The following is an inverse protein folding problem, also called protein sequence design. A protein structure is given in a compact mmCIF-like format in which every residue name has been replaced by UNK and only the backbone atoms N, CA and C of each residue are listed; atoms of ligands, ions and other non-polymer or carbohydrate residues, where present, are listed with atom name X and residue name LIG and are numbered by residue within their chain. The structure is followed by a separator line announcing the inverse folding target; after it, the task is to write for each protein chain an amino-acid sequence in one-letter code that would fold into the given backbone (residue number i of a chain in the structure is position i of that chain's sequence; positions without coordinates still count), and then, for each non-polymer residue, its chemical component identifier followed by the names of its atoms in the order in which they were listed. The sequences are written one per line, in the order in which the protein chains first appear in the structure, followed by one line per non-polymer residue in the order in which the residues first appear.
data_IF_706722347719
#
_entry.id   IF_706722347719
#
_cell.length_a   1.000
_cell.length_b   1.000
_cell.length_c   1.000
_cell.angle_alpha   90.00
_cell.angle_beta   90.00
_cell.angle_gamma   90.00
#
_symmetry.space_group_name_H-M   'P 1'
#
loop_
_entity.id
_entity.type
_entity.pdbx_description
1 polymer ?
#
# COMPACT_ATOMS: atom_id res chain seq x y z
N UNK A 1 1.49 -85.20 -1.13
CA UNK A 1 2.35 -85.58 -0.31
C UNK A 1 1.93 -84.43 0.96
N UNK A 2 1.24 -84.68 1.75
CA UNK A 2 1.10 -84.18 3.37
C UNK A 2 2.34 -83.48 4.04
N UNK A 3 2.04 -82.64 4.67
CA UNK A 3 2.09 -82.33 6.14
C UNK A 3 2.61 -80.99 6.43
N UNK A 4 1.28 -79.92 7.33
CA UNK A 4 0.99 -79.32 8.75
C UNK A 4 2.06 -79.24 9.34
N UNK A 5 2.26 -77.98 9.56
CA UNK A 5 2.08 -77.39 11.07
C UNK A 5 1.57 -75.98 11.30
N UNK A 6 1.07 -75.80 11.80
CA UNK A 6 0.63 -74.74 12.68
C UNK A 6 0.75 -73.18 13.49
N UNK A 7 0.12 -72.91 13.72
CA UNK A 7 -0.19 -71.43 14.21
C UNK A 7 0.37 -71.19 15.50
N UNK A 8 1.16 -70.19 15.71
CA UNK A 8 1.10 -69.12 16.92
C UNK A 8 0.74 -67.52 16.70
N UNK A 9 -0.39 -67.18 17.37
CA UNK A 9 -0.55 -66.18 17.45
C UNK A 9 0.08 -65.34 18.61
N UNK A 10 0.45 -64.20 18.52
CA UNK A 10 1.02 -63.18 19.38
C UNK A 10 0.49 -61.77 18.93
N UNK A 11 -0.49 -61.17 19.69
CA UNK A 11 -1.42 -60.17 19.64
C UNK A 11 -0.89 -59.33 20.41
N UNK A 12 0.22 -58.53 19.53
CA UNK A 12 0.84 -57.22 20.19
C UNK A 12 -0.21 -55.95 19.55
N UNK A 13 -0.25 -55.79 20.93
CA UNK A 13 -1.47 -54.27 21.14
C UNK A 13 -0.53 -53.30 21.10
N UNK A 14 -0.54 -52.61 19.91
CA UNK A 14 0.39 -51.12 20.17
C UNK A 14 -1.01 -50.40 20.17
N UNK A 15 -0.29 -49.55 21.43
CA UNK A 15 -1.43 -48.29 22.14
C UNK A 15 -1.20 -47.26 20.99
N UNK A 16 -1.38 -46.53 20.07
CA UNK A 16 -2.01 -45.56 19.19
C UNK A 16 -1.88 -44.37 20.44
N UNK A 17 -1.35 -43.79 21.21
CA UNK A 17 -0.98 -42.53 21.55
C UNK A 17 -1.45 -41.41 20.74
N UNK A 18 -2.56 -40.94 20.42
CA UNK A 18 -2.33 -40.00 19.76
C UNK A 18 -1.89 -38.34 20.75
N UNK A 19 -0.77 -37.98 20.69
CA UNK A 19 -0.60 -36.74 21.02
C UNK A 19 -1.62 -35.61 19.78
N UNK A 20 -2.60 -35.46 20.71
CA UNK A 20 -3.61 -34.29 20.44
C UNK A 20 -2.57 -33.05 20.38
N UNK A 21 -1.68 -32.67 19.28
CA UNK A 21 -1.19 -30.78 19.68
C UNK A 21 -2.01 -30.24 19.42
N UNK A 22 -2.28 -29.19 20.17
CA UNK A 22 -3.56 -28.43 19.35
C UNK A 22 -2.94 -27.31 18.43
N UNK A 23 -3.31 -27.63 16.98
CA UNK A 23 -3.25 -26.27 15.93
C UNK A 23 -3.41 -25.19 16.76
N UNK A 24 -2.85 -24.59 16.99
CA UNK A 24 -3.06 -23.20 17.29
C UNK A 24 -3.35 -22.86 15.64
N UNK A 25 -4.43 -22.41 15.78
CA UNK A 25 -4.89 -21.79 14.66
C UNK A 25 -4.39 -20.23 14.43
N UNK A 26 -3.32 -20.09 13.51
CA UNK A 26 -2.96 -18.36 12.92
C UNK A 26 -3.55 -17.39 12.82
N UNK A 27 -4.89 -18.16 13.32
CA UNK A 27 -6.36 -17.07 13.32
C UNK A 27 -5.95 -16.16 14.53
N UNK A 28 -5.11 -16.37 16.09
CA UNK A 28 -5.22 -16.25 16.92
C UNK A 28 -4.48 -14.89 17.55
N UNK A 29 -3.36 -14.93 16.60
CA UNK A 29 -2.22 -14.10 17.32
C UNK A 29 -2.60 -12.92 16.39
N UNK A 30 -3.58 -12.30 15.87
CA UNK A 30 -4.32 -11.11 15.82
C UNK A 30 -4.61 -10.28 16.98
N UNK A 31 -4.43 -10.15 18.14
CA UNK A 31 -4.62 -8.86 18.90
C UNK A 31 -5.71 -8.49 18.08
N UNK A 32 -7.01 -7.81 18.10
CA UNK A 32 -7.44 -6.98 17.62
C UNK A 32 -6.87 -5.52 18.09
N UNK A 33 -6.10 -5.05 17.38
CA UNK A 33 -5.75 -3.64 17.32
C UNK A 33 -6.70 -2.92 17.08
N UNK A 34 -7.28 -2.07 18.23
CA UNK A 34 -8.46 -1.48 17.97
C UNK A 34 -7.67 -0.24 17.33
N UNK A 35 -8.86 0.01 16.38
CA UNK A 35 -8.22 1.32 14.87
C UNK A 35 -8.09 2.42 15.47
N UNK A 36 -7.43 3.29 15.65
CA UNK A 36 -6.56 4.61 16.11
C UNK A 36 -7.76 5.54 14.75
N UNK A 37 -8.12 6.52 15.88
CA UNK A 37 -9.18 7.03 15.51
C UNK A 37 -8.32 8.28 15.20
N UNK A 38 -8.45 9.34 14.38
CA UNK A 38 -7.99 10.71 14.11
C UNK A 38 -9.22 11.54 14.69
N UNK A 39 -8.72 12.11 16.01
CA UNK A 39 -9.49 13.00 16.68
C UNK A 39 -9.29 14.56 17.27
N UNK A 40 -9.78 15.43 17.48
CA UNK A 40 -9.45 16.94 17.10
C UNK A 40 -7.77 17.00 18.06
N UNK A 41 -8.02 16.52 19.21
CA UNK A 41 -7.25 16.06 20.08
C UNK A 41 -5.49 16.13 19.34
N UNK A 42 -5.67 15.39 18.31
CA UNK A 42 -4.39 14.84 17.55
C UNK A 42 -3.77 16.27 16.72
N UNK A 43 -4.84 17.26 16.06
CA UNK A 43 -4.47 18.14 15.33
C UNK A 43 -3.42 18.84 15.74
N UNK A 44 -2.89 19.20 15.45
CA UNK A 44 -2.01 20.47 16.04
C UNK A 44 -2.12 21.76 15.67
N UNK A 45 -1.56 22.58 16.55
CA UNK A 45 -2.61 24.20 16.28
C UNK A 45 -1.63 25.59 15.45
N UNK A 46 -0.91 24.37 14.58
CA UNK A 46 -0.61 25.40 13.03
C UNK A 46 -0.93 25.38 12.05
N UNK A 47 -2.42 24.20 12.23
CA UNK A 47 -3.27 23.60 10.98
C UNK A 47 -4.02 24.39 10.78
N UNK A 48 -4.25 24.69 9.72
CA UNK A 48 -5.36 25.54 9.27
C UNK A 48 -6.45 24.05 8.98
N UNK A 49 -8.16 24.95 9.21
CA UNK A 49 -9.40 24.10 9.45
C UNK A 49 -9.42 23.59 8.11
N UNK A 50 -9.29 24.58 7.13
CA UNK A 50 -10.19 24.42 5.62
C UNK A 50 -9.54 23.04 4.71
N UNK A 51 -7.91 23.18 4.98
CA UNK A 51 -6.80 22.45 4.36
C UNK A 51 -6.61 21.17 5.17
N UNK A 52 -7.09 21.22 6.18
CA UNK A 52 -6.56 20.32 7.31
C UNK A 52 -4.71 20.19 7.27
N UNK A 53 -3.88 21.04 7.14
CA UNK A 53 -2.54 21.16 6.90
C UNK A 53 -1.68 22.87 7.28
N UNK A 54 -0.45 23.18 7.01
CA UNK A 54 0.00 24.12 7.43
C UNK A 54 -0.09 25.34 6.43
N UNK A 55 -0.79 24.80 5.18
CA UNK A 55 -1.10 26.39 4.27
C UNK A 55 -2.59 26.07 4.48
N UNK A 56 -3.14 27.23 4.07
CA UNK A 56 -4.94 27.27 3.88
C UNK A 56 -5.32 27.10 2.21
N UNK A 57 -6.49 26.64 2.10
CA UNK A 57 -6.70 26.14 1.39
C UNK A 57 -6.59 26.83 0.09
N UNK A 58 -6.66 26.59 -1.16
CA UNK A 58 -6.74 27.71 -1.91
C UNK A 58 -8.35 27.73 -3.05
N UNK A 59 -8.10 28.67 -2.97
CA UNK A 59 -9.36 29.47 -3.37
C UNK A 59 -9.20 29.31 -4.96
N UNK A 60 -9.76 29.06 -6.17
CA UNK A 60 -9.59 29.62 -7.28
C UNK A 60 -9.96 30.86 -7.74
N UNK A 61 -10.52 31.73 -7.30
CA UNK A 61 -11.07 33.12 -7.10
C UNK A 61 -9.61 33.77 -6.92
N UNK A 62 -8.37 33.30 -5.86
CA UNK A 62 -7.23 33.95 -5.78
C UNK A 62 -6.40 33.55 -6.70
N UNK A 63 -6.47 32.92 -7.78
CA UNK A 63 -5.40 32.51 -8.72
C UNK A 63 -5.60 33.59 -10.19
N UNK A 64 -4.44 33.58 -10.59
CA UNK A 64 -4.21 33.93 -11.70
C UNK A 64 -4.69 33.25 -12.73
N UNK A 65 -5.10 33.56 -14.24
CA UNK A 65 -5.37 33.43 -15.26
C UNK A 65 -4.63 31.44 -15.55
N UNK A 66 -3.21 31.48 -15.31
CA UNK A 66 -2.70 30.19 -15.47
C UNK A 66 -3.13 29.23 -14.08
N UNK A 67 -2.91 29.91 -12.98
CA UNK A 67 -3.33 28.99 -11.66
C UNK A 67 -4.47 28.56 -12.07
N UNK A 68 -6.02 29.35 -12.02
CA UNK A 68 -7.32 29.05 -12.37
C UNK A 68 -7.09 27.71 -13.93
N UNK A 69 -6.50 28.05 -14.64
CA UNK A 69 -6.50 26.49 -15.51
C UNK A 69 -5.95 25.55 -15.19
N UNK A 70 -4.74 25.35 -14.33
CA UNK A 70 -4.22 24.57 -13.46
C UNK A 70 -5.35 23.44 -12.40
N UNK A 71 -6.29 24.61 -11.64
CA UNK A 71 -7.08 24.48 -10.89
C UNK A 71 -7.78 23.58 -11.51
N UNK A 72 -8.88 24.44 -12.74
CA UNK A 72 -9.90 23.79 -13.26
C UNK A 72 -9.31 22.15 -14.24
N UNK A 73 -7.92 21.98 -14.50
CA UNK A 73 -7.56 20.67 -14.81
C UNK A 73 -7.82 19.57 -13.75
N UNK A 74 -7.65 19.75 -12.26
CA UNK A 74 -7.65 18.93 -11.46
C UNK A 74 -8.76 18.36 -10.95
N UNK A 75 -9.88 19.63 -10.95
CA UNK A 75 -11.78 19.48 -10.38
C UNK A 75 -12.22 18.76 -12.08
N UNK A 76 -11.53 18.84 -12.64
CA UNK A 76 -12.60 18.01 -14.35
C UNK A 76 -12.81 17.19 -14.08
N UNK A 77 -14.45 16.15 -14.72
CA UNK A 77 -14.44 15.12 -14.09
C UNK A 77 -13.61 13.71 -14.61
N UNK A 78 -13.28 12.76 -13.99
CA UNK A 78 -12.71 12.19 -13.49
C UNK A 78 -11.22 11.64 -13.44
N UNK A 79 -11.31 13.05 -12.29
CA UNK A 79 -9.94 12.99 -11.79
C UNK A 79 -9.74 12.93 -10.54
N UNK A 80 -11.06 12.64 -9.64
CA UNK A 80 -11.51 12.30 -8.43
C UNK A 80 -10.84 13.66 -7.39
N UNK A 81 -11.18 14.84 -7.96
CA UNK A 81 -10.98 15.72 -7.33
C UNK A 81 -12.18 17.04 -8.12
N UNK A 82 -13.09 16.41 -7.99
CA UNK A 82 -14.09 16.57 -8.72
C UNK A 82 -14.93 17.91 -7.67
N UNK A 83 -15.19 17.37 -6.59
CA UNK A 83 -15.94 18.25 -5.48
C UNK A 83 -14.90 18.91 -4.70
N UNK A 84 -13.36 19.49 -5.05
CA UNK A 84 -12.76 20.24 -4.44
C UNK A 84 -11.10 19.30 -4.54
N UNK A 85 -10.08 20.29 -4.29
CA UNK A 85 -8.87 19.90 -3.60
C UNK A 85 -8.35 19.39 -2.56
N UNK A 86 -7.70 18.23 -2.66
CA UNK A 86 -7.34 17.85 -1.11
C UNK A 86 -6.76 17.44 -0.94
N UNK A 87 -5.94 17.15 0.19
CA UNK A 87 -4.71 16.48 0.18
C UNK A 87 -3.61 17.29 -0.25
N UNK A 88 -2.31 16.75 -0.50
CA UNK A 88 -0.98 17.04 -1.57
C UNK A 88 -1.21 17.62 -2.58
N UNK A 89 -2.15 17.56 -3.53
CA UNK A 89 -2.78 18.48 -4.70
C UNK A 89 -3.29 20.11 -4.19
N UNK A 90 -3.59 19.94 -2.30
CA UNK A 90 -4.34 21.16 -2.41
C UNK A 90 -2.67 22.29 -1.58
N UNK A 91 -1.99 21.60 -1.33
CA UNK A 91 -1.01 22.02 -1.56
C UNK A 91 0.03 22.47 -2.43
N UNK A 92 0.14 21.25 -3.38
CA UNK A 92 0.61 22.09 -4.60
C UNK A 92 -0.09 22.90 -5.30
N UNK A 93 -1.47 23.36 -5.27
CA UNK A 93 -1.70 24.45 -5.87
C UNK A 93 -1.60 25.73 -5.05
N UNK A 94 -0.60 25.77 -4.12
CA UNK A 94 0.12 27.23 -3.92
C UNK A 94 1.10 27.38 -4.84
N UNK A 95 1.55 26.58 -5.61
CA UNK A 95 2.52 26.43 -6.94
C UNK A 95 1.96 25.76 -8.46
N UNK A 96 0.96 26.40 -8.75
CA UNK A 96 -0.02 25.69 -9.74
C UNK A 96 0.72 25.68 -10.87
N UNK A 97 1.86 26.18 -11.40
CA UNK A 97 3.00 25.53 -13.01
C UNK A 97 3.23 24.37 -11.95
N UNK A 98 4.09 24.27 -10.80
CA UNK A 98 4.13 22.72 -10.45
C UNK A 98 3.27 21.67 -10.41
N UNK A 99 1.70 22.32 -10.10
CA UNK A 99 1.14 21.24 -9.73
C UNK A 99 0.40 21.06 -11.27
N UNK A 100 0.62 21.46 -12.27
CA UNK A 100 0.01 21.05 -13.45
C UNK A 100 0.75 19.98 -13.91
N UNK A 101 2.09 20.59 -13.65
CA UNK A 101 3.00 19.18 -14.54
C UNK A 101 2.86 17.92 -13.50
N UNK A 102 2.93 17.92 -12.13
CA UNK A 102 2.43 16.82 -11.38
C UNK A 102 0.93 16.34 -11.93
N UNK A 103 0.29 16.79 -12.40
CA UNK A 103 -0.88 16.19 -12.86
C UNK A 103 -0.80 15.56 -13.81
N UNK A 104 0.31 15.66 -14.91
CA UNK A 104 0.48 14.80 -16.36
C UNK A 104 1.47 13.64 -15.63
N UNK A 105 2.24 13.74 -15.04
CA UNK A 105 2.89 12.80 -14.26
C UNK A 105 1.96 11.70 -13.39
N UNK A 106 0.88 12.47 -12.68
CA UNK A 106 0.08 11.42 -11.90
C UNK A 106 -1.04 10.73 -12.96
N UNK A 107 -1.32 11.40 -13.88
CA UNK A 107 -2.12 10.70 -15.30
C UNK A 107 -1.52 9.55 -15.71
N UNK A 108 0.00 9.78 -16.07
CA UNK A 108 0.71 8.34 -16.64
C UNK A 108 0.91 7.23 -15.72
N UNK A 109 1.33 7.63 -14.24
CA UNK A 109 1.68 6.26 -13.55
C UNK A 109 0.55 5.80 -13.15
N UNK A 110 -0.55 5.93 -12.87
CA UNK A 110 -1.61 5.99 -12.21
C UNK A 110 -2.62 5.30 -13.44
N UNK A 111 -3.20 5.76 -14.59
CA UNK A 111 -4.02 5.67 -15.19
C UNK A 111 -3.76 5.34 -17.23
N UNK A 112 -2.22 5.81 -17.04
CA UNK A 112 -1.98 5.74 -18.28
C UNK A 112 -1.25 4.74 -18.56
N UNK A 113 -1.08 3.41 -18.35
CA UNK A 113 0.08 2.34 -18.24
C UNK A 113 -1.20 1.33 -18.29
N UNK A 114 -0.09 -0.26 -18.54
CA UNK A 114 -0.66 -1.01 -18.55
C UNK A 114 -1.25 -1.90 -17.62
N UNK A 115 -0.85 -1.54 -17.05
CA UNK A 115 -1.17 -2.09 -15.31
C UNK A 115 -2.49 -2.08 -15.14
N UNK A 116 -3.27 -2.67 -14.14
CA UNK A 116 -4.95 -2.42 -13.78
C UNK A 116 -4.31 -1.96 -12.32
N UNK A 117 -5.41 -1.50 -11.54
CA UNK A 117 -6.08 -0.57 -10.25
C UNK A 117 -5.19 -1.37 -9.51
N UNK A 118 -5.54 -2.75 -9.25
CA UNK A 118 -5.31 -3.56 -8.97
C UNK A 118 -3.68 -3.81 -8.15
N UNK A 119 -3.04 -3.79 -9.18
CA UNK A 119 -1.09 -4.46 -9.36
C UNK A 119 -0.69 -2.42 -9.28
N UNK A 120 -1.54 -1.38 -9.29
CA UNK A 120 -1.21 -0.19 -9.04
C UNK A 120 -1.26 0.50 -7.34
N UNK A 121 -2.72 -0.22 -7.17
CA UNK A 121 -2.67 -0.10 -5.45
C UNK A 121 -1.97 -0.97 -4.72
N UNK A 122 -1.72 -2.12 -5.06
CA UNK A 122 -0.60 -3.05 -4.18
C UNK A 122 1.27 -2.01 -3.97
N UNK A 123 1.48 -1.33 -5.19
CA UNK A 123 2.52 -0.56 -5.77
C UNK A 123 2.43 0.49 -4.74
N UNK A 124 1.27 1.02 -4.46
CA UNK A 124 1.11 2.38 -3.87
C UNK A 124 1.10 1.66 -2.35
N UNK A 125 0.23 0.49 -1.82
CA UNK A 125 0.30 0.41 -0.30
C UNK A 125 1.73 0.07 -0.09
N UNK A 126 2.50 -0.46 -0.79
CA UNK A 126 3.73 -1.19 -0.35
C UNK A 126 4.38 -0.05 -0.51
N UNK A 127 4.73 0.94 -1.07
CA UNK A 127 5.44 2.56 -1.31
C UNK A 127 4.95 3.09 0.55
N UNK A 128 3.24 2.78 0.69
CA UNK A 128 3.31 3.87 1.85
C UNK A 128 3.54 2.97 2.90
N UNK A 129 3.37 1.77 2.90
CA UNK A 129 4.35 1.02 4.16
C UNK A 129 5.64 1.60 4.14
N UNK A 130 6.57 1.21 3.39
CA UNK A 130 8.25 1.58 3.20
C UNK A 130 8.95 2.80 4.34
N UNK A 131 7.76 3.88 3.26
CA UNK A 131 7.92 5.10 4.13
C UNK A 131 7.11 5.28 4.93
N UNK A 132 6.43 4.52 6.19
CA UNK A 132 5.58 4.47 6.71
C UNK A 132 4.78 5.79 7.15
N UNK A 133 3.68 6.12 6.00
CA UNK A 133 3.09 7.05 5.20
C UNK A 133 1.48 7.01 6.39
N UNK A 134 1.09 7.15 7.15
CA UNK A 134 -0.35 6.73 7.47
C UNK A 134 -1.32 7.49 7.04
N UNK A 135 -1.24 8.97 6.19
CA UNK A 135 -1.86 9.11 5.60
C UNK A 135 -2.19 8.44 3.92
N UNK A 136 -1.16 8.18 3.15
CA UNK A 136 -1.58 7.41 2.02
C UNK A 136 -1.87 5.93 2.40
N UNK A 137 -1.37 5.55 3.24
CA UNK A 137 -1.92 4.32 3.65
C UNK A 137 -3.76 4.24 3.90
N UNK A 138 -3.50 4.83 4.80
CA UNK A 138 -5.41 5.03 4.94
C UNK A 138 -6.34 5.45 4.06
N UNK A 139 -5.34 6.23 3.19
CA UNK A 139 -6.21 6.79 1.83
C UNK A 139 -6.28 5.79 0.68
N UNK A 140 -5.19 4.85 0.79
CA UNK A 140 -5.25 3.79 -0.59
C UNK A 140 -5.88 2.31 0.06
N UNK A 141 -5.94 1.99 1.12
CA UNK A 141 -6.16 0.51 1.37
C UNK A 141 -7.47 -0.05 0.96
N UNK A 142 -8.37 1.25 1.34
CA UNK A 142 -10.15 1.21 0.74
C UNK A 142 -9.87 1.42 -0.55
N UNK A 143 -9.46 1.80 -1.18
CA UNK A 143 -9.05 1.94 -2.75
C UNK A 143 -8.57 0.49 -3.30
N UNK A 144 -7.44 -0.36 -2.67
CA UNK A 144 -7.00 -1.53 -2.95
C UNK A 144 -8.16 -2.55 -3.16
N UNK A 145 -8.98 -2.30 -1.72
CA UNK A 145 -9.93 -3.30 -1.78
C UNK A 145 -11.15 -2.94 -2.81
N UNK A 146 -11.30 -2.35 -3.28
CA UNK A 146 -12.08 -1.78 -3.78
C UNK A 146 -11.76 -2.52 -5.87
N UNK A 147 -10.20 -1.94 -5.58
CA UNK A 147 -9.52 -2.32 -6.90
C UNK A 147 -9.26 -4.38 -6.88
N UNK A 148 -9.77 -4.55 -6.07
CA UNK A 148 -10.02 -6.61 -6.06
C UNK A 148 -8.31 -6.79 -5.43
N UNK A 149 -7.72 -5.76 -4.54
CA UNK A 149 -6.24 -6.91 -3.92
C UNK A 149 -7.03 -7.24 -2.96
N UNK A 150 -6.00 -8.59 -2.79
CA UNK A 150 -6.67 -9.74 -1.50
C UNK A 150 -6.48 -8.88 -0.26
N UNK A 151 -6.98 -9.24 0.97
CA UNK A 151 -6.95 -8.65 2.01
C UNK A 151 -5.46 -9.26 2.63
N UNK A 152 -5.58 -10.78 2.28
CA UNK A 152 -3.84 -11.09 2.85
C UNK A 152 -2.89 -11.12 2.34
N UNK A 153 -2.87 -10.12 0.90
CA UNK A 153 -1.71 -9.55 0.62
C UNK A 153 -1.36 -8.13 1.06
N UNK A 154 -2.77 -7.39 1.18
CA UNK A 154 -2.69 -6.10 2.16
C UNK A 154 -2.12 -6.23 3.83
N UNK A 155 -2.59 -7.17 3.92
CA UNK A 155 -1.49 -7.80 5.51
C UNK A 155 -0.16 -8.18 5.40
N UNK A 156 0.17 -8.95 4.08
CA UNK A 156 1.63 -8.89 3.86
C UNK A 156 2.13 -7.90 3.93
N UNK A 157 1.95 -6.80 2.89
CA UNK A 157 2.40 -5.56 2.52
C UNK A 157 2.88 -5.02 4.10
N UNK A 158 1.28 -4.64 5.23
CA UNK A 158 1.06 -4.14 6.08
C UNK A 158 2.27 -4.25 7.37
N UNK A 159 1.85 -5.73 7.46
CA UNK A 159 3.07 -6.07 8.79
C UNK A 159 4.28 -6.62 8.07
N UNK A 160 4.64 -6.15 6.82
CA UNK A 160 6.25 -6.04 5.87
C UNK A 160 6.77 -8.20 6.22
N UNK A 161 5.10 -8.55 6.05
CA UNK A 161 5.44 -10.27 6.38
C UNK A 161 7.24 -10.71 5.55
N UNK A 162 7.46 -11.93 5.54
CA UNK A 162 8.49 -12.43 4.90
C UNK A 162 7.76 -12.79 3.81
N UNK A 163 8.20 -12.62 2.28
CA UNK A 163 7.58 -13.03 1.09
C UNK A 163 8.52 -14.93 1.00
N UNK A 164 9.64 -14.79 1.73
CA UNK A 164 9.68 -16.38 1.58
C UNK A 164 9.49 -17.76 2.45
N UNK A 165 8.43 -17.09 3.40
CA UNK A 165 7.78 -17.99 4.50
C UNK A 165 6.13 -17.61 4.37
N UNK A 166 5.70 -16.99 3.37
CA UNK A 166 4.37 -17.15 2.94
C UNK A 166 3.71 -18.64 2.84
N UNK A 167 2.62 -18.51 3.74
CA UNK A 167 1.73 -19.79 3.23
C UNK A 167 1.01 -19.68 1.86
N UNK A 168 0.45 -20.52 1.07
CA UNK A 168 0.04 -20.22 0.02
C UNK A 168 -1.34 -19.27 -0.06
N UNK A 169 -1.45 -18.15 -1.06
CA UNK A 169 -2.24 -17.22 -0.45
C UNK A 169 -2.94 -17.23 -2.20
N UNK A 170 -3.91 -16.51 -2.41
CA UNK A 170 -4.70 -17.17 -3.62
C UNK A 170 -4.28 -15.28 -4.45
N UNK A 171 -4.14 -15.58 -5.84
CA UNK A 171 -3.59 -14.39 -6.57
C UNK A 171 -2.33 -13.50 -6.31
N UNK A 172 -1.47 -14.15 -4.95
CA UNK A 172 -0.20 -14.11 -4.58
C UNK A 172 0.89 -14.72 -5.43
N UNK A 173 1.07 -14.27 -6.86
CA UNK A 173 2.45 -14.94 -7.84
C UNK A 173 3.45 -13.91 -7.74
N UNK A 174 4.00 -14.32 -8.78
CA UNK A 174 5.65 -13.79 -8.94
C UNK A 174 5.51 -12.36 -9.13
N UNK A 175 4.56 -11.43 -9.83
CA UNK A 175 4.04 -10.36 -9.58
C UNK A 175 4.19 -9.49 -8.80
N UNK A 176 3.46 -10.20 -7.57
CA UNK A 176 2.83 -9.52 -6.35
C UNK A 176 4.31 -9.22 -5.88
N UNK A 177 5.12 -10.34 -5.55
CA UNK A 177 6.01 -10.84 -5.01
C UNK A 177 7.14 -9.97 -5.16
N UNK A 178 7.46 -9.97 -6.38
CA UNK A 178 8.28 -9.09 -6.97
C UNK A 178 8.16 -7.35 -6.71
N UNK A 179 6.73 -7.07 -6.85
CA UNK A 179 6.65 -5.65 -6.93
C UNK A 179 6.61 -4.97 -5.56
N UNK A 180 6.53 -6.13 -4.81
CA UNK A 180 6.67 -5.67 -3.30
C UNK A 180 7.99 -6.24 -2.62
N UNK A 181 8.76 -7.23 -3.30
CA UNK A 181 10.10 -6.53 -2.98
C UNK A 181 11.15 -5.84 -3.69
N UNK A 182 10.70 -4.91 -4.41
CA UNK A 182 11.86 -4.23 -5.86
C UNK A 182 11.03 -2.62 -4.85
N UNK A 183 10.16 -2.51 -4.09
CA UNK A 183 9.43 -1.56 -3.85
C UNK A 183 10.43 -1.33 -2.69
N UNK A 184 10.24 -2.20 -1.34
CA UNK A 184 11.01 -2.36 0.19
C UNK A 184 12.50 -2.27 -0.71
N UNK A 185 13.10 -2.88 -1.62
CA UNK A 185 14.77 -2.30 -1.45
C UNK A 185 14.34 -1.38 -1.90
N UNK A 186 13.81 -1.01 -2.96
CA UNK A 186 13.75 0.91 -3.85
C UNK A 186 13.66 1.96 -2.70
N UNK A 187 12.52 1.77 -1.79
CA UNK A 187 12.36 2.59 -0.69
C UNK A 187 13.28 2.52 0.54
N UNK A 188 13.78 1.30 1.18
CA UNK A 188 14.18 1.33 2.34
C UNK A 188 15.77 0.68 2.32
N UNK A 189 16.41 0.48 1.19
CA UNK A 189 17.58 0.17 0.91
C UNK A 189 18.40 1.10 0.10
N UNK A 190 19.58 0.76 0.35
CA UNK A 190 20.58 1.65 -0.58
C UNK A 190 20.18 1.69 -2.09
N UNK A 191 19.96 0.71 -2.61
CA UNK A 191 19.61 0.29 -3.85
C UNK A 191 18.77 -1.43 -4.23
N UNK A 192 17.93 -1.43 -5.54
CA UNK A 192 17.38 -2.38 -6.12
C UNK A 192 18.91 -3.52 -5.88
N UNK A 193 18.48 -4.48 -5.53
CA UNK A 193 19.47 -5.71 -5.68
C UNK A 193 19.52 -6.61 -7.48
N UNK A 194 20.67 -6.53 -7.82
CA UNK A 194 20.35 -7.24 -9.06
C UNK A 194 19.86 -8.12 -9.97
N UNK A 195 19.44 -8.90 -8.56
CA UNK A 195 18.49 -10.04 -8.94
C UNK A 195 17.12 -9.67 -8.99
N UNK A 196 16.52 -8.89 -7.60
CA UNK A 196 15.54 -8.60 -8.10
C UNK A 196 15.18 -7.33 -9.34
N UNK A 197 16.26 -6.84 -9.76
CA UNK A 197 16.19 -5.86 -10.93
C UNK A 197 15.83 -7.03 -12.11
N UNK A 198 16.75 -7.78 -11.87
CA UNK A 198 16.85 -8.68 -13.08
C UNK A 198 15.48 -9.18 -13.67
N UNK A 199 14.91 -9.81 -12.71
CA UNK A 199 13.36 -10.29 -12.52
C UNK A 199 12.46 -9.42 -12.59
N UNK A 200 12.28 -8.56 -12.30
CA UNK A 200 11.76 -7.47 -12.45
C UNK A 200 11.64 -7.17 -14.07
N UNK A 201 13.05 -6.57 -15.09
CA UNK A 201 12.99 -6.13 -15.55
C UNK A 201 12.76 -7.50 -16.64
N UNK A 202 12.40 -8.80 -16.24
CA UNK A 202 12.06 -9.81 -17.68
C UNK A 202 10.60 -9.95 -16.97
N UNK A 203 9.63 -9.42 -16.58
CA UNK A 203 8.28 -9.73 -16.34
C UNK A 203 7.63 -7.99 -16.81
N UNK A 204 8.25 -6.71 -16.82
CA UNK A 204 7.89 -5.97 -17.20
C UNK A 204 8.50 -5.22 -18.28
N UNK A 205 9.21 -5.00 -18.79
CA UNK A 205 10.33 -4.63 -19.51
C UNK A 205 10.78 -3.18 -19.32
N UNK A 206 11.25 -3.06 -20.22
CA UNK A 206 12.11 -1.25 -19.85
C UNK A 206 11.30 -0.41 -19.47
N UNK A 207 9.96 -0.11 -20.47
CA UNK A 207 9.14 1.41 -20.21
C UNK A 207 8.19 0.87 -18.97
N UNK A 208 7.67 -1.06 -18.79
CA UNK A 208 6.69 -1.04 -17.72
C UNK A 208 7.74 -0.66 -16.02
N UNK A 209 8.80 -0.95 -16.25
CA UNK A 209 9.77 -0.90 -14.73
C UNK A 209 10.21 0.69 -14.63
N UNK A 210 10.17 1.49 -15.85
CA UNK A 210 10.30 2.46 -15.35
C UNK A 210 9.01 3.51 -15.32
N UNK A 211 7.74 2.68 -15.42
CA UNK A 211 6.47 3.19 -15.09
C UNK A 211 6.46 2.90 -13.67
N UNK A 212 6.66 1.57 -13.12
CA UNK A 212 6.90 1.44 -11.61
C UNK A 212 7.87 1.84 -10.70
N UNK A 213 8.99 2.75 -11.25
CA UNK A 213 9.61 3.57 -10.05
C UNK A 213 8.85 4.81 -10.30
N UNK A 214 8.39 5.34 -11.97
CA UNK A 214 7.54 6.91 -11.68
C UNK A 214 6.49 6.98 -10.64
N UNK A 215 5.95 5.40 -10.25
CA UNK A 215 4.64 5.71 -9.91
C UNK A 215 5.32 5.28 -8.10
N UNK A 216 6.41 4.86 -7.77
CA UNK A 216 7.40 4.65 -6.63
C UNK A 216 7.48 6.17 -6.36
N UNK A 217 8.04 6.47 -7.28
CA UNK A 217 8.86 8.06 -6.95
C UNK A 217 7.97 9.06 -6.95
N UNK A 218 6.57 8.74 -7.64
CA UNK A 218 5.22 9.89 -7.45
C UNK A 218 4.96 9.69 -5.92
N UNK A 219 4.81 8.60 -5.40
CA UNK A 219 4.31 8.14 -4.15
C UNK A 219 5.19 9.05 -3.22
N UNK A 220 6.23 8.85 -3.36
CA UNK A 220 7.37 8.85 -2.42
C UNK A 220 7.48 11.17 -2.63
N UNK A 221 7.24 11.50 -3.61
CA UNK A 221 6.72 12.99 -3.36
C UNK A 221 5.91 13.53 -2.52
N UNK A 222 4.04 12.55 -3.21
CA UNK A 222 3.03 12.21 -2.60
C UNK A 222 3.80 12.53 -0.58
N UNK A 223 4.30 11.98 -0.22
CA UNK A 223 4.63 11.79 1.20
C UNK A 223 5.70 12.39 1.71
N UNK A 224 6.46 13.12 1.11
CA UNK A 224 7.41 14.12 1.37
C UNK A 224 6.25 15.74 1.34
N UNK A 225 5.79 15.97 0.29
CA UNK A 225 4.79 16.68 0.47
C UNK A 225 3.36 16.42 1.90
N UNK A 226 3.08 15.45 2.13
CA UNK A 226 2.37 15.20 3.02
C UNK A 226 3.25 15.89 4.62
N UNK A 227 4.09 15.00 4.37
CA UNK A 227 5.19 15.04 6.01
C UNK A 227 5.62 16.91 5.76
N UNK A 228 5.65 17.31 5.04
CA UNK A 228 6.51 18.77 4.77
C UNK A 228 5.05 19.60 5.49
N UNK A 229 3.56 19.86 5.01
CA UNK A 229 2.91 20.50 5.33
C UNK A 229 1.65 19.84 6.70
N UNK A 230 2.20 18.81 7.17
CA UNK A 230 1.44 17.91 8.35
C UNK A 230 0.10 17.79 8.01
N UNK A 231 0.25 17.13 6.73
CA UNK A 231 -1.69 16.67 6.38
C UNK A 231 -2.53 16.10 7.39
N UNK A 232 -2.80 16.53 7.64
CA UNK A 232 -4.28 15.17 8.70
C UNK A 232 -5.16 15.00 8.04
N UNK A 233 -5.50 13.71 8.24
CA UNK A 233 -6.74 13.07 7.90
C UNK A 233 -8.22 13.64 8.68
N UNK A 234 -8.60 13.49 8.23
CA UNK A 234 -10.46 13.91 8.62
C UNK A 234 -10.40 13.71 10.01
N UNK A 235 -10.94 14.16 10.62
CA UNK A 235 -11.80 13.77 12.00
C UNK A 235 -12.29 12.64 12.34
N UNK A 236 -12.72 11.71 12.62
CA UNK A 236 -13.36 10.04 12.76
C UNK A 236 -12.65 9.61 11.77
N UNK A 237 -12.10 9.35 10.70
CA UNK A 237 -11.62 8.64 9.83
C UNK A 237 -10.27 7.75 10.57
N UNK A 238 -10.52 6.70 10.61
CA UNK A 238 -9.56 5.29 10.68
C UNK A 238 -7.80 5.55 10.41
N UNK A 239 -7.05 5.10 11.36
CA UNK A 239 -5.95 4.96 11.15
C UNK A 239 -4.92 3.94 10.72
N UNK A 240 -5.17 3.25 9.69
CA UNK A 240 -4.64 1.80 9.74
C UNK A 240 -3.67 1.47 9.49
N UNK A 241 -2.89 2.32 9.12
CA UNK A 241 -1.33 1.75 9.15
C UNK A 241 -0.79 1.42 10.25
N UNK A 242 -0.67 0.28 11.01
CA UNK A 242 0.35 -0.46 12.41
C UNK A 242 1.17 0.41 12.68
N UNK A 243 2.24 0.78 13.51
CA UNK A 243 3.07 1.32 14.22
C UNK A 243 4.19 -0.32 13.88
N UNK A 244 4.81 -0.46 13.49
CA UNK A 244 5.44 -1.67 13.45
C UNK A 244 7.22 -1.64 14.53
N UNK A 245 7.17 -2.22 15.73
CA UNK A 245 8.17 -2.44 16.85
C UNK A 245 9.66 -2.76 15.88
N UNK A 246 10.37 -1.71 15.98
CA UNK A 246 11.90 -2.20 15.12
C UNK A 246 12.25 -3.47 16.03
#
# INVERSE_FOLDING_TARGET
MKTYFKHVTSKCLIAMVFLNAPSLSWAQEHASITPVIQTEANIPGDIFNDSLARLPQIQRSNLDAQGRRAFDTYVSPGTGYETGLRGPVGMWMHSPNLAREIFDVRQRVRYGTPKDQRITELIILSTAREINNQYEWSAHEPLAQVAGLEQEIIEVIKYRKDLNSLPQIENFGEIEKILIQFTRELVSEEKVSSDTFEIALNLFGNEGLVDIVGLIGYYNFVAITLKAFDLQRPVGTELLLPTLDN
#
